data_IF_533254102507
#
_entry.id   IF_533254102507
#
_cell.length_a   1.000
_cell.length_b   1.000
_cell.length_c   1.000
_cell.angle_alpha   90.00
_cell.angle_beta   90.00
_cell.angle_gamma   90.00
#
_symmetry.space_group_name_H-M   'P 1'
#
loop_
_entity.id
_entity.type
_entity.pdbx_description
1 polymer ?
#
# COMPACT_ATOMS: atom_id res chain seq x y z
N UNK A 1 13.85 12.51 -11.64
CA UNK A 1 14.76 12.12 -9.95
C UNK A 1 14.57 12.16 -9.22
N UNK A 2 14.87 11.35 -8.53
CA UNK A 2 13.84 10.58 -7.18
C UNK A 2 13.77 11.93 -5.62
N UNK A 3 14.44 12.38 -6.24
CA UNK A 3 15.02 13.53 -5.12
C UNK A 3 13.90 14.36 -4.08
N UNK A 4 12.30 14.29 -4.62
CA UNK A 4 11.81 15.05 -4.57
C UNK A 4 10.74 13.72 -3.63
N UNK A 5 11.06 12.50 -3.59
CA UNK A 5 10.13 11.66 -3.04
C UNK A 5 10.79 11.30 -1.37
N UNK A 6 10.20 11.54 -0.64
CA UNK A 6 10.57 11.42 0.59
C UNK A 6 11.47 10.08 0.77
N UNK A 7 12.56 9.76 1.49
CA UNK A 7 13.35 8.69 1.75
C UNK A 7 13.43 8.65 3.37
N UNK A 8 12.00 8.86 4.00
CA UNK A 8 12.17 8.13 5.29
C UNK A 8 10.63 7.97 5.57
N UNK A 9 10.47 6.72 6.40
CA UNK A 9 9.30 6.05 6.71
C UNK A 9 8.43 7.10 7.42
N UNK A 10 8.65 8.22 8.20
CA UNK A 10 7.98 9.31 9.20
C UNK A 10 7.12 9.82 8.15
N UNK A 11 8.33 10.23 7.21
CA UNK A 11 7.52 11.48 6.17
C UNK A 11 6.22 10.67 4.91
N UNK A 12 6.91 9.14 4.94
CA UNK A 12 6.49 8.61 4.19
C UNK A 12 4.99 7.82 4.55
N UNK A 13 4.82 7.38 6.27
CA UNK A 13 3.52 7.58 6.90
C UNK A 13 2.20 9.02 7.27
N UNK A 14 3.65 9.48 7.34
CA UNK A 14 2.61 10.72 7.47
C UNK A 14 2.06 11.62 5.93
N UNK A 15 2.74 11.50 5.24
CA UNK A 15 1.93 11.94 3.95
C UNK A 15 1.15 11.13 3.18
N UNK A 16 0.84 9.83 3.42
CA UNK A 16 -0.01 8.48 2.96
C UNK A 16 1.09 8.35 1.90
N UNK A 17 2.25 7.94 1.52
CA UNK A 17 2.67 7.55 0.25
C UNK A 17 2.70 5.95 0.37
N UNK A 18 3.00 5.25 1.36
CA UNK A 18 3.21 4.06 1.39
C UNK A 18 2.55 3.57 2.80
N UNK A 19 1.96 2.38 2.38
CA UNK A 19 1.54 1.28 3.85
C UNK A 19 1.76 1.19 4.92
N UNK A 20 1.76 0.82 5.65
CA UNK A 20 2.45 0.21 7.49
C UNK A 20 1.45 -0.96 8.24
N UNK A 21 1.66 -1.31 8.58
CA UNK A 21 1.80 -2.40 9.78
C UNK A 21 2.05 -2.05 11.16
N UNK A 22 0.84 -1.88 11.81
CA UNK A 22 0.93 -1.57 12.63
C UNK A 22 0.97 -2.73 13.80
N UNK A 23 1.85 -2.51 14.78
CA UNK A 23 2.00 -3.73 16.12
C UNK A 23 2.16 -3.02 17.39
N UNK A 24 1.20 -3.05 18.61
CA UNK A 24 1.97 -2.71 19.94
C UNK A 24 2.64 -3.62 20.01
N UNK A 25 3.68 -2.63 21.10
CA UNK A 25 4.90 -2.84 21.84
C UNK A 25 4.48 -3.66 23.17
N UNK A 26 5.28 -4.52 23.98
CA UNK A 26 4.71 -4.94 25.06
C UNK A 26 4.51 -4.10 26.07
N UNK A 27 5.01 -3.03 26.01
CA UNK A 27 4.94 -1.63 26.50
C UNK A 27 3.62 -1.19 26.40
N UNK A 28 3.81 -1.43 25.03
CA UNK A 28 2.02 -0.30 24.63
C UNK A 28 0.57 -1.19 24.96
N UNK A 29 1.32 -2.41 24.93
CA UNK A 29 -0.25 -3.69 25.56
C UNK A 29 -0.62 -3.04 26.90
N UNK A 30 0.54 -2.73 27.92
CA UNK A 30 0.16 -2.54 29.09
C UNK A 30 -0.60 -1.04 29.19
N UNK A 31 -0.39 -0.18 28.26
CA UNK A 31 -1.04 1.26 28.13
C UNK A 31 -2.32 1.21 27.28
N UNK A 32 -2.86 0.33 26.60
CA UNK A 32 -3.76 -0.60 25.53
C UNK A 32 -4.79 0.67 25.83
N UNK A 33 -4.92 0.73 27.39
CA UNK A 33 -6.55 1.52 27.55
C UNK A 33 -6.61 3.15 27.45
N UNK A 34 -5.49 3.42 27.00
CA UNK A 34 -5.21 4.82 26.54
C UNK A 34 -5.43 5.04 25.17
N UNK A 35 -5.39 3.82 24.50
CA UNK A 35 -5.97 4.72 22.80
C UNK A 35 -6.93 4.71 22.43
N UNK A 36 -7.45 5.72 22.07
CA UNK A 36 -8.76 6.04 20.97
C UNK A 36 -8.95 5.65 19.87
N UNK A 37 -9.62 5.13 19.35
CA UNK A 37 -10.03 5.05 17.82
C UNK A 37 -9.90 6.25 17.17
N UNK A 38 -9.24 6.51 15.70
CA UNK A 38 -8.63 7.65 15.04
C UNK A 38 -7.75 8.94 15.67
N UNK A 39 -6.78 7.52 16.85
CA UNK A 39 -5.47 8.72 17.42
C UNK A 39 -4.50 8.60 15.88
N UNK A 40 -4.06 10.19 16.05
CA UNK A 40 -2.64 9.74 15.32
C UNK A 40 -1.40 9.02 16.13
N UNK A 41 -1.21 7.80 15.04
CA UNK A 41 0.15 6.59 15.72
C UNK A 41 0.97 7.66 16.23
N UNK A 42 1.55 8.57 15.37
CA UNK A 42 3.01 9.22 15.32
C UNK A 42 3.06 9.77 17.04
N UNK A 43 2.89 9.98 17.79
CA UNK A 43 3.09 9.86 19.28
C UNK A 43 2.97 8.70 20.24
N UNK A 44 2.27 8.01 19.43
CA UNK A 44 2.24 6.51 20.16
C UNK A 44 3.39 5.92 20.23
N UNK A 45 4.28 5.91 18.80
CA UNK A 45 5.27 5.55 18.28
C UNK A 45 6.70 6.26 18.80
N UNK A 46 6.19 7.30 19.04
CA UNK A 46 7.26 8.07 19.89
C UNK A 46 7.73 7.82 21.16
N UNK A 47 6.68 7.28 21.69
CA UNK A 47 6.90 6.56 23.22
C UNK A 47 6.95 5.17 23.18
N UNK A 48 7.79 4.51 22.00
CA UNK A 48 7.92 3.27 21.94
C UNK A 48 6.79 2.21 22.52
N UNK A 49 5.28 2.65 21.99
CA UNK A 49 4.01 2.17 22.65
C UNK A 49 3.73 1.27 21.09
N UNK A 50 3.85 1.89 20.23
CA UNK A 50 3.28 1.20 18.48
C UNK A 50 4.46 0.87 17.91
N UNK A 51 4.68 0.26 17.12
CA UNK A 51 5.77 0.36 16.28
C UNK A 51 5.11 0.11 14.65
N UNK A 52 5.46 0.89 13.32
CA UNK A 52 4.66 0.82 12.08
C UNK A 52 5.79 0.65 11.41
N UNK A 53 5.81 -0.70 10.75
CA UNK A 53 6.50 -1.22 9.65
C UNK A 53 6.36 -0.87 8.58
N UNK A 54 6.63 -0.87 7.63
CA UNK A 54 6.21 -0.68 5.74
C UNK A 54 6.03 -1.99 5.33
N UNK A 55 4.71 -2.10 4.64
CA UNK A 55 4.40 -3.62 4.59
C UNK A 55 5.50 -3.83 2.91
N UNK A 56 5.86 -4.97 2.55
CA UNK A 56 6.47 -4.69 1.80
C UNK A 56 5.66 -4.80 0.28
N UNK A 57 6.25 -4.59 -0.81
CA UNK A 57 5.29 -4.95 -2.08
C UNK A 57 5.44 -5.97 -2.63
N UNK A 58 3.87 -6.49 -2.82
CA UNK A 58 4.28 -8.28 -3.51
C UNK A 58 3.80 -8.14 -4.98
N UNK A 59 3.33 -6.87 -5.50
CA UNK A 59 3.09 -6.91 -7.27
C UNK A 59 4.31 -6.86 -7.99
N UNK A 60 3.97 -6.09 -9.35
CA UNK A 60 5.16 -5.69 -10.33
C UNK A 60 5.03 -4.28 -10.77
N UNK A 61 6.30 -3.73 -11.10
CA UNK A 61 5.99 -2.34 -11.64
C UNK A 61 4.96 -2.11 -12.98
N UNK A 62 4.70 -0.69 -12.55
CA UNK A 62 3.51 -0.62 -13.91
C UNK A 62 4.39 -0.97 -15.40
N UNK A 63 3.68 -1.24 -16.40
CA UNK A 63 4.27 -1.94 -17.77
C UNK A 63 4.72 -1.22 -17.99
N UNK A 64 5.29 0.39 -17.73
CA UNK A 64 6.30 1.33 -18.34
C UNK A 64 7.55 1.64 -17.67
N UNK A 65 7.83 0.44 -17.03
CA UNK A 65 8.82 0.53 -16.03
C UNK A 65 9.85 -0.04 -16.58
N UNK A 66 9.56 -0.88 -17.31
CA UNK A 66 10.13 -2.35 -18.25
C UNK A 66 10.70 -2.15 -19.19
N UNK A 67 10.61 -1.21 -19.91
CA UNK A 67 10.71 -1.02 -21.50
C UNK A 67 10.36 -2.48 -22.35
N UNK A 68 10.07 -3.34 -21.72
CA UNK A 68 10.66 -4.91 -22.89
C UNK A 68 9.67 -5.41 -23.19
N UNK A 69 8.34 -4.70 -23.22
CA UNK A 69 7.04 -5.12 -23.57
C UNK A 69 6.58 -4.36 -25.09
N UNK A 70 7.38 -3.39 -25.34
CA UNK A 70 7.01 -2.84 -26.58
C UNK A 70 7.85 -3.93 -27.63
N UNK A 71 8.87 -4.56 -27.79
CA UNK A 71 9.85 -5.03 -28.44
C UNK A 71 8.64 -6.41 -29.09
N UNK A 72 8.01 -7.18 -28.89
CA UNK A 72 7.42 -8.10 -29.57
C UNK A 72 6.13 -8.35 -29.68
N UNK A 73 5.45 -7.05 -29.96
CA UNK A 73 4.32 -6.81 -30.30
C UNK A 73 4.20 -5.64 -31.31
N UNK A 74 4.46 -6.33 -32.74
CA UNK A 74 4.63 -5.66 -33.69
C UNK A 74 4.32 -3.91 -33.97
N UNK A 75 5.15 -3.16 -34.52
CA UNK A 75 5.30 -1.70 -35.33
C UNK A 75 3.58 -1.17 -35.30
N UNK A 76 2.76 -0.97 -34.39
CA UNK A 76 1.71 -0.42 -34.20
C UNK A 76 1.45 0.29 -32.80
N UNK A 77 2.07 1.50 -33.34
CA UNK A 77 1.61 2.95 -32.41
C UNK A 77 0.34 3.09 -31.67
N UNK A 78 -0.31 1.71 -31.23
CA UNK A 78 -1.52 2.73 -30.59
C UNK A 78 -1.66 2.41 -29.16
N UNK A 79 -1.33 3.95 -28.59
CA UNK A 79 -1.50 4.62 -27.99
C UNK A 79 -3.06 3.92 -27.25
N UNK A 80 -2.82 3.13 -26.21
CA UNK A 80 -3.88 2.06 -25.85
C UNK A 80 -4.77 3.40 -25.01
N UNK A 81 -5.29 3.93 -24.97
CA UNK A 81 -6.42 4.81 -24.16
C UNK A 81 -7.16 3.81 -24.22
N UNK A 82 -7.22 2.47 -23.55
CA UNK A 82 -8.52 1.41 -22.98
C UNK A 82 -8.35 0.77 -22.01
N UNK A 83 -7.71 1.35 -21.22
CA UNK A 83 -7.89 0.53 -20.33
C UNK A 83 -8.67 -0.48 -19.99
N UNK A 84 -10.19 0.10 -19.86
CA UNK A 84 -11.15 -0.98 -18.99
C UNK A 84 -11.54 -1.71 -20.21
N UNK A 85 -11.89 -1.44 -22.08
CA UNK A 85 -12.05 -2.86 -22.39
C UNK A 85 -11.33 -3.49 -22.45
N UNK A 86 -9.37 -3.62 -22.38
CA UNK A 86 -8.70 -4.59 -21.93
C UNK A 86 -9.24 -5.24 -21.17
N UNK A 87 -9.22 -4.99 -20.12
CA UNK A 87 -9.60 -5.30 -18.15
C UNK A 87 -10.54 -6.41 -18.37
N UNK A 88 -11.79 -5.61 -19.06
CA UNK A 88 -13.32 -7.06 -19.01
C UNK A 88 -12.81 -7.80 -20.14
N UNK A 89 -12.23 -8.06 -21.29
CA UNK A 89 -11.64 -9.45 -21.58
C UNK A 89 -11.16 -10.09 -20.94
N UNK A 90 -9.87 -9.24 -20.09
CA UNK A 90 -9.08 -10.33 -19.36
C UNK A 90 -9.69 -11.20 -18.56
N UNK A 91 -10.75 -10.48 -17.47
CA UNK A 91 -11.36 -10.78 -16.65
C UNK A 91 -12.50 -12.14 -17.24
N UNK A 92 -13.24 -11.59 -18.23
CA UNK A 92 -13.97 -12.43 -18.90
C UNK A 92 -13.15 -14.23 -19.29
N UNK A 93 -11.93 -13.98 -20.07
CA UNK A 93 -11.17 -14.93 -20.08
C UNK A 93 -10.47 -16.05 -18.46
N UNK A 94 -10.16 -15.14 -17.78
CA UNK A 94 -9.73 -15.41 -16.41
C UNK A 94 -10.89 -16.16 -15.42
N UNK A 95 -12.14 -15.76 -15.65
CA UNK A 95 -13.19 -16.39 -14.63
C UNK A 95 -13.50 -15.72 -13.49
N UNK A 96 -13.10 -14.61 -13.65
CA UNK A 96 -13.25 -13.90 -12.13
C UNK A 96 -12.86 -12.48 -12.10
N UNK A 97 -13.03 -11.46 -11.92
CA UNK A 97 -12.71 -10.42 -11.59
C UNK A 97 -11.16 -9.71 -10.52
N UNK A 98 -9.81 -9.43 -11.42
CA UNK A 98 -8.56 -9.34 -11.25
C UNK A 98 -8.89 -8.50 -9.41
N UNK A 99 -8.09 -8.48 -8.41
CA UNK A 99 -8.21 -7.99 -7.19
C UNK A 99 -7.57 -6.63 -7.14
N UNK A 100 -8.12 -5.49 -6.31
CA UNK A 100 -7.17 -4.06 -6.43
C UNK A 100 -6.33 -4.11 -5.45
N UNK A 101 -5.17 -3.98 -5.96
CA UNK A 101 -3.87 -4.21 -4.89
C UNK A 101 -4.04 -3.06 -3.86
N UNK A 102 -4.51 -2.08 -4.31
CA UNK A 102 -4.30 -0.68 -3.08
C UNK A 102 -5.71 -0.68 -2.17
N UNK A 103 -6.96 -1.72 -2.28
CA UNK A 103 -7.47 -2.48 -1.17
C UNK A 103 -7.04 -2.73 -0.37
N UNK A 104 -6.59 -4.40 -1.39
CA UNK A 104 -5.41 -5.37 -0.09
C UNK A 104 -4.55 -4.66 0.65
N UNK A 105 -3.57 -3.58 0.16
CA UNK A 105 -2.64 -3.23 1.31
C UNK A 105 -3.51 -2.42 2.30
N UNK A 106 -4.23 -1.40 1.93
CA UNK A 106 -5.50 -0.49 2.84
C UNK A 106 -6.14 -1.56 3.92
N UNK A 107 -6.64 -2.82 3.51
CA UNK A 107 -7.50 -3.45 4.56
C UNK A 107 -6.26 -4.17 5.22
N UNK A 108 -5.28 -4.29 5.15
CA UNK A 108 -3.90 -5.31 5.46
C UNK A 108 -3.48 -3.63 6.78
N UNK A 109 -3.32 -2.67 6.26
CA UNK A 109 -3.22 -1.73 6.89
C UNK A 109 -4.20 -1.66 8.31
N UNK A 110 -5.40 -1.28 7.73
CA UNK A 110 -6.55 -0.99 8.29
C UNK A 110 -6.81 -1.87 9.79
N UNK A 111 -6.60 -3.65 9.15
CA UNK A 111 -6.65 -4.46 10.43
C UNK A 111 -5.40 -4.65 11.27
N UNK A 112 -4.49 -3.97 10.75
CA UNK A 112 -3.31 -3.81 12.16
C UNK A 112 -4.22 -2.62 12.57
N UNK A 113 -4.37 -1.37 12.30
CA UNK A 113 -4.92 -0.18 13.40
C UNK A 113 -6.10 -0.88 14.36
N UNK A 114 -6.81 -1.54 13.60
CA UNK A 114 -7.65 -2.58 14.20
C UNK A 114 -7.60 -3.04 15.82
N UNK A 115 -6.23 -3.45 15.04
CA UNK A 115 -5.98 -4.61 16.61
C UNK A 115 -5.27 -4.36 17.59
N UNK A 116 -4.12 -3.09 17.10
CA UNK A 116 -3.97 -1.55 17.79
C UNK A 116 -4.90 -0.74 18.72
N UNK A 117 -6.19 -0.65 18.31
CA UNK A 117 -7.34 0.01 19.12
C UNK A 117 -7.22 1.39 18.59
N UNK A 118 -6.70 1.48 17.26
CA UNK A 118 -6.41 3.11 16.48
C UNK A 118 -7.48 3.07 15.65
N UNK A 119 -8.39 2.19 15.17
CA UNK A 119 -9.23 1.86 14.22
C UNK A 119 -10.61 1.25 14.81
#
# INVERSE_FOLDING_TARGET
MFSEFPDSEFLLRQQGLAWFRYRLTPTGEVHRQAFRPGDDPQPLIERGWVVAQPIIYEDFLPVSAAGIFQSNLGNETQARSHGNASREAFEAALGCPVQDEFELYRQAEERSKRRCGLL
#
